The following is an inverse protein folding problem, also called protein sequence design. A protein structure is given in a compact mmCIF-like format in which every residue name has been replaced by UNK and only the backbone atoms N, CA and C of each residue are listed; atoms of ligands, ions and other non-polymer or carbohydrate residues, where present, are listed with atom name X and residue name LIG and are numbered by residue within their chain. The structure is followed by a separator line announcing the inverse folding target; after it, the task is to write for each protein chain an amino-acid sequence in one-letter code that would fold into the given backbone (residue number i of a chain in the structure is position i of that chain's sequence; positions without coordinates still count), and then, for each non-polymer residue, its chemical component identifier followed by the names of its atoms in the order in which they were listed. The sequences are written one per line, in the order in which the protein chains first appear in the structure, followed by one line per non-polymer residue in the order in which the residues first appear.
data_IF_676164948037
#
_entry.id   IF_676164948037
#
_cell.length_a   1.000
_cell.length_b   1.000
_cell.length_c   1.000
_cell.angle_alpha   90.00
_cell.angle_beta   90.00
_cell.angle_gamma   90.00
#
_symmetry.space_group_name_H-M   'P 1'
#
loop_
_entity.id
_entity.type
_entity.pdbx_description
1 polymer ?
#
# COMPACT_ATOMS: atom_id res chain seq x y z
N UNK A 1 -37.15 12.66 3.08
CA UNK A 1 -37.57 13.71 3.98
C UNK A 1 -35.86 14.44 4.55
N UNK A 2 -36.07 15.73 4.42
CA UNK A 2 -34.59 16.26 4.75
C UNK A 2 -34.63 16.38 6.66
N UNK A 3 -33.51 15.60 6.80
CA UNK A 3 -32.93 15.94 8.35
C UNK A 3 -32.49 16.54 9.20
N UNK A 4 -34.02 17.60 9.71
CA UNK A 4 -33.28 18.80 10.51
C UNK A 4 -32.12 18.58 11.96
N UNK A 5 -30.76 19.03 11.66
CA UNK A 5 -30.29 18.85 12.70
C UNK A 5 -30.83 19.56 13.89
N UNK A 6 -30.43 19.12 15.49
CA UNK A 6 -30.49 19.73 16.95
C UNK A 6 -29.23 20.76 16.56
N UNK A 7 -29.11 21.78 16.85
CA UNK A 7 -28.69 23.12 17.19
C UNK A 7 -28.44 23.34 18.58
N UNK A 8 -27.24 23.71 19.70
CA UNK A 8 -27.42 23.89 20.91
C UNK A 8 -26.58 25.10 21.07
N UNK A 9 -27.03 26.12 21.54
CA UNK A 9 -25.90 27.56 22.60
C UNK A 9 -25.80 27.62 24.07
N UNK A 10 -24.59 28.00 24.49
CA UNK A 10 -24.52 28.32 26.04
C UNK A 10 -23.98 29.78 25.84
N UNK A 11 -24.95 30.88 26.75
CA UNK A 11 -24.64 31.87 26.78
C UNK A 11 -25.26 32.33 28.06
N UNK A 12 -24.01 32.75 28.75
CA UNK A 12 -24.71 33.11 30.04
C UNK A 12 -24.10 34.73 29.84
N UNK A 13 -24.45 35.80 29.87
CA UNK A 13 -24.64 37.34 29.87
C UNK A 13 -25.10 38.17 28.75
N UNK A 14 -25.74 38.98 28.81
CA UNK A 14 -27.15 39.49 28.09
C UNK A 14 -25.67 40.57 27.17
N UNK A 15 -25.84 40.26 25.92
CA UNK A 15 -25.84 41.25 24.87
C UNK A 15 -26.70 40.99 23.37
N UNK A 16 -27.36 41.74 23.03
CA UNK A 16 -27.92 41.71 21.32
C UNK A 16 -27.15 41.92 20.59
N UNK A 17 -25.82 40.74 19.94
CA UNK A 17 -25.21 40.71 18.70
C UNK A 17 -25.17 39.70 17.76
N UNK A 18 -26.18 40.26 17.12
CA UNK A 18 -26.42 39.18 15.46
C UNK A 18 -25.39 38.79 14.50
N UNK A 19 -24.97 37.66 15.02
CA UNK A 19 -23.86 36.72 14.55
C UNK A 19 -24.60 35.72 13.74
N UNK A 20 -25.14 35.91 12.49
CA UNK A 20 -25.06 35.44 11.81
C UNK A 20 -23.59 33.83 11.45
N UNK A 21 -23.00 33.47 12.18
CA UNK A 21 -22.26 32.72 12.03
C UNK A 21 -22.52 31.24 11.51
N UNK A 22 -22.50 31.22 10.66
CA UNK A 22 -22.49 29.67 9.59
C UNK A 22 -22.37 28.50 10.88
N UNK A 23 -23.17 27.92 11.39
CA UNK A 23 -23.36 26.90 12.21
C UNK A 23 -22.98 25.60 11.20
N UNK A 24 -21.38 25.66 11.32
CA UNK A 24 -21.01 24.24 10.90
C UNK A 24 -21.50 23.09 11.67
N UNK A 25 -21.82 21.90 11.49
CA UNK A 25 -22.20 20.72 11.91
C UNK A 25 -21.13 20.54 12.77
N UNK A 26 -20.39 20.96 13.74
CA UNK A 26 -19.21 20.15 14.11
C UNK A 26 -19.31 19.87 15.89
N UNK A 27 -18.53 19.01 16.04
CA UNK A 27 -18.50 17.94 17.42
C UNK A 27 -17.69 19.40 17.97
N UNK A 28 -17.43 20.12 18.81
CA UNK A 28 -16.26 20.66 19.16
C UNK A 28 -16.44 20.75 20.76
N UNK A 29 -15.21 20.38 21.32
CA UNK A 29 -14.75 20.03 22.89
C UNK A 29 -13.53 21.14 23.33
N UNK A 30 -13.70 22.17 23.84
CA UNK A 30 -12.60 23.18 23.94
C UNK A 30 -12.27 22.67 25.50
N UNK A 31 -10.48 22.42 26.05
CA UNK A 31 -10.07 21.78 26.35
C UNK A 31 -9.70 22.96 27.48
N UNK A 32 -10.10 24.20 27.41
CA UNK A 32 -9.48 25.17 28.58
C UNK A 32 -11.16 26.40 28.63
N UNK A 33 -12.26 26.03 29.06
CA UNK A 33 -13.57 26.36 29.52
C UNK A 33 -13.51 27.64 28.16
N UNK A 34 -14.52 27.67 27.37
CA UNK A 34 -15.80 28.43 28.00
C UNK A 34 -17.31 28.11 27.45
N UNK A 35 -16.99 27.46 25.99
CA UNK A 35 -17.91 26.70 25.10
C UNK A 35 -17.39 25.14 24.70
N UNK A 36 -18.70 24.48 24.84
CA UNK A 36 -18.41 23.49 24.02
C UNK A 36 -20.20 22.84 23.33
N UNK A 37 -19.63 22.66 21.60
CA UNK A 37 -21.32 22.40 21.23
C UNK A 37 -21.20 21.50 20.04
N UNK A 38 -22.20 20.49 20.09
CA UNK A 38 -21.98 19.55 18.95
C UNK A 38 -23.70 18.98 18.29
N UNK A 39 -23.29 18.77 17.10
CA UNK A 39 -24.78 18.77 16.63
C UNK A 39 -24.88 16.74 16.23
N UNK A 40 -25.86 16.41 17.01
CA UNK A 40 -26.23 15.21 16.81
C UNK A 40 -27.31 14.51 15.68
N UNK A 41 -27.34 13.90 15.60
CA UNK A 41 -28.40 12.59 14.55
C UNK A 41 -28.82 11.70 15.21
N UNK A 42 -30.25 11.67 15.15
CA UNK A 42 -30.84 10.45 15.40
C UNK A 42 -30.66 9.61 14.61
N UNK A 43 -30.35 8.21 14.70
CA UNK A 43 -30.97 6.99 13.64
C UNK A 43 -31.79 6.08 15.17
N UNK A 44 -33.33 6.63 14.39
CA UNK A 44 -34.33 5.67 15.24
C UNK A 44 -34.45 4.11 15.69
N UNK A 45 -35.19 3.62 16.46
CA UNK A 45 -35.08 2.20 16.49
C UNK A 45 -33.48 1.60 16.25
N UNK A 46 -32.28 1.86 16.46
CA UNK A 46 -31.41 1.78 16.58
C UNK A 46 -30.61 1.92 17.86
N UNK A 47 -29.79 0.75 18.19
CA UNK A 47 -28.39 0.57 18.98
C UNK A 47 -27.19 0.48 18.95
N UNK A 48 -26.32 1.10 18.96
CA UNK A 48 -24.69 0.61 18.73
C UNK A 48 -24.76 0.08 20.31
N UNK A 49 -24.33 -1.54 20.02
CA UNK A 49 -23.86 -2.73 20.69
C UNK A 49 -21.95 -2.67 21.64
N UNK A 50 -22.25 -1.40 22.34
CA UNK A 50 -20.23 -1.13 22.45
C UNK A 50 -19.93 -0.91 24.10
N UNK A 51 -18.97 -0.88 24.36
CA UNK A 51 -18.83 -0.68 25.83
C UNK A 51 -19.30 0.41 26.41
N UNK A 52 -19.91 0.75 27.28
CA UNK A 52 -20.52 1.91 28.08
C UNK A 52 -19.52 2.66 28.48
N UNK A 53 -19.34 4.08 28.54
CA UNK A 53 -18.52 4.48 29.26
C UNK A 53 -19.30 5.04 30.78
N UNK A 54 -20.42 5.23 30.56
CA UNK A 54 -21.09 5.91 31.84
C UNK A 54 -22.81 5.49 30.93
N UNK A 55 -23.76 5.41 32.40
CA UNK A 55 -25.05 5.20 32.17
C UNK A 55 -25.62 5.97 33.25
N UNK A 56 -26.59 7.04 32.34
CA UNK A 56 -27.58 8.11 33.64
C UNK A 56 -29.04 7.83 32.85
N UNK A 57 -29.51 7.91 34.18
CA UNK A 57 -31.47 8.03 33.80
C UNK A 57 -31.16 9.97 33.65
N UNK A 58 -31.70 10.53 32.78
CA UNK A 58 -32.11 12.08 32.46
C UNK A 58 -33.23 12.42 31.30
N UNK A 59 -33.49 13.28 31.27
CA UNK A 59 -34.93 14.14 30.49
C UNK A 59 -34.63 14.46 29.00
N UNK A 60 -34.86 13.55 28.67
CA UNK A 60 -34.52 13.15 27.21
C UNK A 60 -32.94 13.63 26.15
N UNK A 61 -33.08 13.25 25.09
CA UNK A 61 -31.97 13.32 24.27
C UNK A 61 -30.89 14.76 24.27
N UNK A 62 -31.44 16.20 24.72
CA UNK A 62 -31.25 17.26 24.97
C UNK A 62 -29.86 17.27 26.42
N UNK A 63 -30.50 16.32 27.32
CA UNK A 63 -29.67 16.30 28.81
C UNK A 63 -28.50 14.96 28.01
N UNK A 64 -28.90 13.84 27.71
CA UNK A 64 -27.84 12.73 26.77
C UNK A 64 -26.55 13.64 26.19
N UNK A 65 -27.21 14.19 25.42
CA UNK A 65 -25.99 14.99 24.24
C UNK A 65 -25.21 16.11 24.95
N UNK A 66 -25.62 16.57 26.09
CA UNK A 66 -24.40 17.58 26.89
C UNK A 66 -23.82 16.56 27.54
N UNK A 67 -24.30 15.26 28.48
CA UNK A 67 -23.27 14.66 28.85
C UNK A 67 -22.51 14.02 28.38
N UNK A 68 -22.55 13.56 26.62
CA UNK A 68 -21.63 12.93 25.96
C UNK A 68 -20.39 14.56 25.32
N UNK A 69 -21.05 15.43 25.32
CA UNK A 69 -20.19 16.97 24.86
C UNK A 69 -19.38 17.04 26.32
N UNK A 70 -19.23 16.81 27.36
CA UNK A 70 -18.72 17.20 28.37
C UNK A 70 -18.07 15.88 28.59
N UNK A 71 -18.02 14.68 28.30
CA UNK A 71 -16.95 13.24 28.19
C UNK A 71 -16.21 13.24 27.33
N UNK A 72 -14.69 13.69 27.42
CA UNK A 72 -13.91 13.42 26.41
C UNK A 72 -13.95 12.67 25.42
N UNK A 73 -14.25 11.55 26.14
CA UNK A 73 -13.92 9.50 25.62
C UNK A 73 -15.52 9.60 24.76
N UNK A 74 -16.67 10.21 25.23
CA UNK A 74 -17.80 9.79 24.51
C UNK A 74 -17.69 10.74 22.70
N UNK A 75 -18.11 9.13 22.24
CA UNK A 75 -18.07 9.31 20.51
C UNK A 75 -19.99 9.40 19.95
N UNK A 76 -20.43 8.40 20.61
CA UNK A 76 -21.93 8.46 20.52
C UNK A 76 -22.84 8.08 22.06
N UNK A 77 -24.24 7.95 21.59
CA UNK A 77 -24.70 7.42 22.82
C UNK A 77 -26.50 6.55 22.31
N UNK A 78 -26.70 5.61 23.02
CA UNK A 78 -27.84 4.97 23.24
C UNK A 78 -28.78 6.13 24.02
N UNK A 79 -29.98 6.14 23.74
CA UNK A 79 -31.15 6.75 24.73
C UNK A 79 -32.35 5.54 24.59
N UNK A 80 -32.89 5.40 25.66
CA UNK A 80 -33.79 4.42 25.60
C UNK A 80 -35.30 4.53 24.54
N UNK A 81 -36.08 4.01 23.87
CA UNK A 81 -37.44 4.50 23.19
C UNK A 81 -38.18 5.32 24.04
N UNK A 82 -37.90 4.84 24.71
CA UNK A 82 -39.13 5.14 25.85
C UNK A 82 -39.01 4.88 27.71
N UNK A 83 -39.32 6.62 28.15
CA UNK A 83 -38.71 6.86 29.77
C UNK A 83 -39.18 5.88 30.48
N UNK A 84 -38.87 5.87 31.74
CA UNK A 84 -39.13 5.06 33.08
C UNK A 84 -40.26 5.71 33.51
N UNK A 85 -40.61 4.66 34.64
CA UNK A 85 -41.71 5.58 35.89
C UNK A 85 -41.74 6.88 36.16
N UNK A 86 -41.09 7.50 36.90
CA UNK A 86 -40.44 8.34 36.49
C UNK A 86 -40.49 9.47 35.53
N UNK A 87 -40.61 9.77 34.58
CA UNK A 87 -40.03 10.03 33.06
C UNK A 87 -38.87 10.38 32.30
N UNK A 88 -38.04 9.21 33.11
CA UNK A 88 -36.63 9.64 32.73
C UNK A 88 -35.89 8.09 31.69
N UNK A 89 -35.21 9.04 31.00
CA UNK A 89 -34.77 8.04 29.90
C UNK A 89 -33.82 7.23 29.86
N UNK A 90 -33.14 6.05 29.76
CA UNK A 90 -31.46 5.87 29.99
C UNK A 90 -30.49 6.27 28.93
N UNK A 91 -29.46 6.69 29.40
CA UNK A 91 -28.64 7.58 28.40
C UNK A 91 -27.17 6.56 28.75
N UNK A 92 -26.93 6.47 27.38
CA UNK A 92 -25.87 5.04 27.55
C UNK A 92 -24.88 5.88 26.66
N UNK A 93 -23.62 6.72 27.01
CA UNK A 93 -22.44 7.12 26.45
C UNK A 93 -21.35 5.65 26.27
N UNK A 94 -21.36 6.05 24.89
CA UNK A 94 -20.34 5.34 24.18
C UNK A 94 -18.69 5.65 24.06
N UNK A 95 -17.99 4.92 23.91
CA UNK A 95 -16.63 5.31 23.16
C UNK A 95 -16.14 5.09 22.40
N UNK A 96 -17.30 4.83 21.29
CA UNK A 96 -17.38 4.82 19.91
C UNK A 96 -18.21 5.31 19.22
N UNK A 97 -17.97 5.36 17.73
CA UNK A 97 -19.46 5.47 17.28
C UNK A 97 -20.44 4.42 15.77
N UNK A 98 -21.14 4.90 15.51
CA UNK A 98 -22.01 3.68 14.08
C UNK A 98 -20.96 3.67 13.12
N UNK A 99 -19.59 4.79 12.71
CA UNK A 99 -19.22 4.67 11.39
C UNK A 99 -18.01 3.97 11.74
N UNK A 100 -17.71 3.73 12.97
CA UNK A 100 -16.31 2.42 13.46
C UNK A 100 -16.81 1.84 13.85
N UNK A 101 -17.78 1.46 14.18
CA UNK A 101 -18.14 -0.05 14.30
C UNK A 101 -18.72 -1.34 13.51
N UNK A 102 -18.72 -2.49 13.29
CA UNK A 102 -19.69 -2.99 12.67
C UNK A 102 -20.59 -2.79 12.49
N UNK A 103 -21.39 -3.45 11.03
CA UNK A 103 -22.65 -3.95 11.02
C UNK A 103 -23.33 -4.89 11.61
N UNK A 104 -22.55 -5.73 12.44
CA UNK A 104 -23.00 -6.58 13.99
C UNK A 104 -23.00 -5.61 15.13
N UNK A 105 -22.19 -4.55 15.29
CA UNK A 105 -22.89 -3.84 16.49
C UNK A 105 -23.83 -2.83 16.23
N UNK A 106 -23.88 -2.36 15.60
CA UNK A 106 -25.16 -1.29 14.93
C UNK A 106 -26.34 -2.12 14.24
N UNK A 107 -27.15 -2.14 15.64
CA UNK A 107 -28.42 -3.29 15.40
C UNK A 107 -29.43 -2.31 15.45
N UNK A 108 -30.64 -2.79 14.86
CA UNK A 108 -32.15 -2.88 15.14
C UNK A 108 -32.61 -3.08 16.54
N UNK A 109 -33.35 -2.07 16.78
CA UNK A 109 -33.73 -2.03 18.72
C UNK A 109 -34.84 -1.22 18.65
N UNK A 110 -36.05 -1.70 19.45
CA UNK A 110 -37.28 -1.16 19.44
C UNK A 110 -37.22 -0.10 21.19
N UNK A 111 -35.82 -1.04 21.49
CA UNK A 111 -36.05 -0.38 23.11
C UNK A 111 -34.45 1.10 23.09
N UNK A 112 -34.52 1.28 22.07
CA UNK A 112 -32.82 2.48 21.75
C UNK A 112 -33.47 3.01 20.86
N UNK A 113 -32.74 4.89 20.64
CA UNK A 113 -32.47 5.01 19.70
C UNK A 113 -30.76 5.69 19.71
N UNK A 114 -29.90 5.47 18.46
CA UNK A 114 -28.74 6.00 18.43
C UNK A 114 -28.42 7.13 18.18
N UNK A 115 -27.60 7.80 18.91
CA UNK A 115 -27.25 9.02 18.38
C UNK A 115 -25.73 9.17 18.56
N UNK A 116 -25.60 9.74 16.63
CA UNK A 116 -24.31 10.00 16.28
C UNK A 116 -23.89 11.76 15.87
N UNK A 117 -22.76 12.13 16.42
CA UNK A 117 -22.30 13.79 15.77
C UNK A 117 -22.90 13.40 13.96
N UNK A 118 -23.29 14.61 13.43
CA UNK A 118 -22.49 14.64 12.26
C UNK A 118 -21.37 14.77 11.93
N UNK A 119 -21.33 14.26 10.37
CA UNK A 119 -20.35 14.21 9.77
C UNK A 119 -20.18 14.04 8.43
N UNK A 120 -19.56 14.24 7.27
CA UNK A 120 -19.49 13.93 5.69
C UNK A 120 -19.89 12.70 5.88
N UNK A 121 -19.22 11.87 6.58
CA UNK A 121 -19.47 10.30 6.60
C UNK A 121 -21.06 9.87 6.31
N UNK A 122 -21.62 10.53 6.34
CA UNK A 122 -23.30 10.23 6.16
C UNK A 122 -23.55 10.66 4.98
N UNK A 123 -22.94 11.02 3.89
CA UNK A 123 -23.41 11.40 2.65
C UNK A 123 -22.62 9.74 1.89
N UNK A 124 -22.16 9.33 2.34
CA UNK A 124 -21.63 7.78 1.35
C UNK A 124 -20.06 8.40 0.60
N UNK A 125 -19.33 9.44 0.83
CA UNK A 125 -18.46 9.40 0.31
C UNK A 125 -17.43 8.30 -0.27
N UNK A 126 -17.29 7.32 0.63
CA UNK A 126 -16.13 6.34 1.02
C UNK A 126 -16.69 5.14 -0.50
N UNK A 127 -16.07 4.54 -1.16
CA UNK A 127 -16.25 3.59 -2.89
C UNK A 127 -16.25 2.06 -1.85
N UNK A 128 -16.35 1.27 -2.63
CA UNK A 128 -15.83 -0.21 -2.64
C UNK A 128 -15.99 -0.61 -1.10
N UNK A 129 -16.74 -0.72 -0.48
CA UNK A 129 -17.57 -1.26 1.05
C UNK A 129 -16.46 -0.88 1.93
N UNK A 130 -16.03 0.46 1.29
CA UNK A 130 -14.30 1.17 2.62
C UNK A 130 -15.06 1.46 3.65
N UNK A 131 -14.61 1.82 4.56
CA UNK A 131 -15.22 2.28 6.12
C UNK A 131 -14.55 3.83 6.11
N UNK A 132 -15.35 4.88 6.71
CA UNK A 132 -15.52 6.00 6.34
C UNK A 132 -14.90 6.46 7.90
N UNK A 133 -14.19 7.36 8.70
CA UNK A 133 -13.65 7.83 9.82
C UNK A 133 -14.21 9.16 9.81
N UNK A 134 -14.92 9.70 10.63
CA UNK A 134 -15.05 10.85 10.76
C UNK A 134 -13.73 11.99 11.66
N UNK A 135 -13.73 13.27 11.68
CA UNK A 135 -13.04 13.74 12.20
C UNK A 135 -14.04 15.23 13.00
N UNK A 136 -14.17 14.69 13.55
CA UNK A 136 -15.18 15.73 14.40
C UNK A 136 -14.79 17.16 14.81
N UNK A 137 -13.39 17.29 15.03
CA UNK A 137 -13.12 18.79 15.13
C UNK A 137 -13.08 19.45 13.97
N UNK A 138 -12.79 19.05 12.67
CA UNK A 138 -11.93 19.66 11.58
C UNK A 138 -13.22 19.69 10.69
N UNK A 139 -14.59 18.94 10.74
CA UNK A 139 -15.25 18.64 10.10
C UNK A 139 -15.12 18.08 8.84
N UNK A 140 -14.02 16.93 8.49
CA UNK A 140 -13.60 16.12 7.10
C UNK A 140 -13.86 14.63 7.61
N UNK A 141 -13.36 13.93 6.69
CA UNK A 141 -13.52 12.25 7.27
C UNK A 141 -12.20 12.01 6.18
N UNK A 142 -12.03 10.66 6.81
CA UNK A 142 -10.93 10.21 5.82
C UNK A 142 -11.34 8.79 4.96
N UNK A 143 -11.39 7.78 4.30
CA UNK A 143 -11.68 6.38 4.04
C UNK A 143 -10.25 5.58 4.49
N UNK A 144 -11.28 4.68 5.29
CA UNK A 144 -9.72 3.26 5.60
C UNK A 144 -10.43 2.34 4.11
N UNK A 145 -9.34 1.83 2.96
CA UNK A 145 -9.57 1.78 1.82
C UNK A 145 -9.92 -0.47 2.18
N UNK A 146 -10.40 -0.61 1.48
CA UNK A 146 -10.35 -2.83 1.19
C UNK A 146 -9.35 -2.76 1.25
N UNK A 147 -8.44 -4.07 1.05
CA UNK A 147 -6.91 -4.28 0.97
C UNK A 147 -7.74 -4.31 -0.63
N UNK A 148 -6.42 -3.96 -1.52
CA UNK A 148 -6.39 -3.91 -3.05
C UNK A 148 -7.17 -2.14 -3.71
N UNK A 149 -7.81 -1.08 -2.61
CA UNK A 149 -8.18 -0.70 -3.26
C UNK A 149 -7.67 0.89 -2.75
N UNK A 150 -7.66 1.90 -3.45
CA UNK A 150 -6.57 3.07 -3.14
C UNK A 150 -7.33 4.25 -3.81
N UNK A 151 -6.65 5.65 -3.27
CA UNK A 151 -6.94 6.83 -3.23
C UNK A 151 -8.40 7.24 -2.36
N UNK A 152 -8.52 8.84 -2.36
CA UNK A 152 -9.33 9.03 -1.11
C UNK A 152 -10.56 9.28 -0.52
N UNK A 153 -11.38 8.35 -2.16
CA UNK A 153 -12.75 8.00 -1.61
C UNK A 153 -12.28 6.29 -1.66
N UNK A 154 -11.28 5.66 -1.90
CA UNK A 154 -11.17 4.36 -2.29
C UNK A 154 -12.04 3.71 -3.56
N UNK A 155 -11.81 4.89 -4.07
CA UNK A 155 -12.69 4.79 -5.54
C UNK A 155 -12.32 3.78 -7.03
N UNK A 156 -10.88 3.63 -6.59
CA UNK A 156 -10.04 2.83 -7.74
C UNK A 156 -8.80 1.65 -7.04
N UNK A 157 -8.40 0.94 -8.25
CA UNK A 157 -7.59 0.12 -7.65
C UNK A 157 -6.37 0.90 -7.12
N UNK A 158 -5.54 0.12 -6.11
CA UNK A 158 -4.20 0.60 -6.21
C UNK A 158 -3.16 0.36 -7.11
N UNK A 159 -2.52 1.57 -7.38
CA UNK A 159 -1.36 1.40 -8.73
C UNK A 159 -0.18 0.12 -8.27
N UNK A 160 0.42 0.32 -7.23
CA UNK A 160 0.93 -0.39 -6.42
C UNK A 160 1.00 -1.47 -5.06
N UNK A 161 1.61 -2.46 -4.62
CA UNK A 161 1.65 -2.89 -3.19
C UNK A 161 1.48 -2.30 -2.17
N UNK A 162 2.79 -1.08 -2.36
CA UNK A 162 2.91 -0.31 -1.81
C UNK A 162 1.89 0.99 -1.45
N UNK A 163 1.17 1.65 -2.54
CA UNK A 163 0.20 2.35 -2.32
C UNK A 163 -1.44 1.39 -1.69
N UNK A 164 -1.54 0.42 -2.17
CA UNK A 164 -2.40 -0.27 -1.44
C UNK A 164 -2.32 -0.33 0.44
N UNK A 165 -0.92 -0.73 0.55
CA UNK A 165 -0.43 -0.50 1.91
C UNK A 165 -0.33 0.26 2.97
N UNK A 166 -0.91 1.66 2.06
CA UNK A 166 -0.59 3.09 2.40
C UNK A 166 -1.96 3.54 2.73
N UNK A 167 -3.34 3.04 1.60
CA UNK A 167 -4.52 3.13 2.16
C UNK A 167 -5.20 2.19 2.81
N UNK A 168 -4.33 1.41 3.20
CA UNK A 168 -5.15 -0.14 4.01
C UNK A 168 -4.14 -0.35 4.74
N UNK A 169 -3.53 -0.02 6.05
CA UNK A 169 -2.65 -0.31 6.94
C UNK A 169 -2.06 -1.82 7.59
N UNK A 170 -3.63 -2.24 7.60
CA UNK A 170 -4.35 -3.32 8.18
C UNK A 170 -4.51 -4.80 6.97
N UNK A 171 -3.60 -4.36 5.55
CA UNK A 171 -3.35 -5.16 4.58
C UNK A 171 -2.02 -6.47 4.94
N UNK A 172 -2.48 -7.46 4.65
CA UNK A 172 -1.65 -8.59 4.84
C UNK A 172 -1.11 -9.09 3.42
N UNK A 173 0.91 -10.06 3.92
CA UNK A 173 0.72 -10.24 2.23
C UNK A 173 0.14 -11.08 1.72
N UNK A 174 -0.37 -11.18 0.54
CA UNK A 174 -1.42 -11.83 -0.41
C UNK A 174 -1.37 -11.64 -1.62
N UNK A 175 -1.99 -12.03 -2.65
CA UNK A 175 -2.20 -11.98 -4.02
C UNK A 175 -3.24 -10.09 -4.51
N UNK A 176 -2.75 -9.63 -4.85
CA UNK A 176 -3.47 -8.25 -5.30
C UNK A 176 -3.82 -8.18 -6.58
N UNK A 177 -4.41 -7.89 -6.91
CA UNK A 177 -4.85 -6.71 -8.42
C UNK A 177 -4.88 -5.25 -8.15
N UNK A 178 -3.17 -5.05 -8.71
CA UNK A 178 -3.31 -3.88 -9.05
C UNK A 178 -3.43 -2.74 -10.01
N UNK A 179 -3.18 -1.95 -10.54
CA UNK A 179 -3.72 -1.21 -11.45
C UNK A 179 -2.65 -0.05 -12.00
N UNK A 180 -1.29 -0.20 -12.47
CA UNK A 180 -0.37 0.80 -12.67
C UNK A 180 -0.54 2.02 -12.59
N UNK A 181 -1.53 2.21 -14.41
CA UNK A 181 -1.89 2.91 -15.11
C UNK A 181 -3.13 3.71 -14.99
N UNK A 182 -3.95 3.22 -14.30
CA UNK A 182 -5.38 3.76 -13.57
C UNK A 182 -6.03 4.14 -14.93
N UNK A 183 -6.47 5.08 -15.47
CA UNK A 183 -7.38 5.13 -17.07
C UNK A 183 -7.06 4.96 -18.16
N UNK A 184 -5.23 4.37 -17.81
CA UNK A 184 -4.41 4.12 -19.12
C UNK A 184 -5.26 3.04 -19.66
N UNK A 185 -4.10 2.64 -21.28
CA UNK A 185 -4.71 1.33 -22.09
C UNK A 185 -4.41 0.40 -21.37
N UNK A 186 -3.86 -0.06 -20.58
CA UNK A 186 -3.57 -1.26 -19.80
C UNK A 186 -4.85 -1.77 -18.66
N UNK A 187 -4.74 -3.31 -18.57
CA UNK A 187 -6.07 -3.61 -18.22
C UNK A 187 -5.00 -3.93 -16.24
N UNK A 188 -5.86 -3.81 -14.92
CA UNK A 188 -5.43 -4.58 -14.43
C UNK A 188 -4.56 -5.69 -14.16
N UNK A 189 -3.96 -5.92 -13.04
CA UNK A 189 -3.45 -7.43 -13.03
C UNK A 189 -3.12 -7.56 -12.61
N UNK A 190 -2.93 -8.91 -11.39
CA UNK A 190 -2.83 -9.61 -10.38
C UNK A 190 -1.15 -10.01 -9.89
N UNK A 191 -0.66 -9.46 -9.06
CA UNK A 191 0.24 -9.38 -8.12
C UNK A 191 0.74 -9.88 -6.80
N UNK A 192 1.48 -10.72 -6.29
CA UNK A 192 1.74 -10.95 -5.12
C UNK A 192 2.50 -9.47 -4.48
N UNK A 193 1.76 -9.06 -3.02
CA UNK A 193 2.74 -8.21 -2.57
C UNK A 193 2.77 -8.61 -0.93
N UNK A 194 4.27 -8.66 -0.69
CA UNK A 194 4.47 -8.74 0.25
C UNK A 194 4.51 -7.40 1.43
N UNK A 195 3.52 -7.29 2.24
CA UNK A 195 3.32 -6.59 3.24
C UNK A 195 3.97 -6.34 4.55
N UNK A 196 4.79 -7.32 4.54
CA UNK A 196 6.04 -7.14 5.47
C UNK A 196 7.29 -7.48 5.38
N UNK A 197 8.07 -7.08 3.91
CA UNK A 197 8.75 -6.90 3.73
C UNK A 197 9.61 -5.16 3.19
N UNK A 198 10.71 -5.15 4.03
CA UNK A 198 10.75 -3.43 3.87
C UNK A 198 10.55 -2.17 4.52
N UNK A 199 10.02 -2.94 6.19
CA UNK A 199 9.45 -2.28 6.89
C UNK A 199 8.11 -1.94 6.87
N UNK A 200 7.59 -3.25 6.20
CA UNK A 200 6.15 -3.29 6.25
C UNK A 200 5.80 -2.40 4.85
N UNK A 201 6.55 -1.80 3.89
CA UNK A 201 5.96 -1.05 2.85
C UNK A 201 4.66 -1.32 1.60
N UNK A 202 4.89 -2.92 1.62
CA UNK A 202 3.99 -3.68 0.77
C UNK A 202 4.74 -3.27 -0.74
N UNK A 203 5.85 -4.52 -0.86
CA UNK A 203 6.32 -4.58 -1.97
C UNK A 203 5.60 -5.68 -2.89
N UNK A 204 5.81 -4.66 -4.05
CA UNK A 204 5.41 -5.76 -5.41
C UNK A 204 6.42 -6.30 -6.01
N UNK A 205 5.49 -7.79 -5.86
CA UNK A 205 6.58 -9.06 -6.20
C UNK A 205 5.79 -9.80 -7.42
N UNK A 206 6.67 -9.80 -8.92
CA UNK A 206 7.04 -10.48 -10.47
C UNK A 206 7.50 -11.25 -10.00
N UNK A 207 6.66 -12.53 -10.26
CA UNK A 207 7.67 -14.24 -10.55
C UNK A 207 7.86 -14.16 -11.90
N UNK A 208 8.51 -15.19 -12.95
CA UNK A 208 8.80 -15.50 -13.90
C UNK A 208 9.51 -16.51 -14.14
N UNK A 209 9.35 -17.20 -15.55
CA UNK A 209 9.83 -18.90 -15.90
C UNK A 209 11.49 -18.73 -15.53
N UNK A 210 12.14 -17.91 -15.26
CA UNK A 210 13.74 -18.06 -15.26
C UNK A 210 14.42 -18.35 -13.85
N UNK A 211 13.73 -18.74 -12.63
CA UNK A 211 14.11 -18.51 -11.26
C UNK A 211 15.07 -19.32 -10.70
N UNK A 212 14.97 -20.09 -11.68
CA UNK A 212 15.65 -21.43 -11.69
C UNK A 212 17.46 -21.33 -11.94
N UNK A 213 17.95 -22.13 -11.04
CA UNK A 213 19.77 -22.13 -11.55
C UNK A 213 19.78 -23.12 -12.75
N UNK A 214 19.91 -22.38 -13.58
CA UNK A 214 20.02 -23.05 -15.97
C UNK A 214 21.50 -23.07 -16.46
N UNK A 215 21.92 -24.57 -16.40
CA UNK A 215 22.89 -24.63 -17.16
C UNK A 215 23.41 -24.24 -18.62
N UNK A 216 24.37 -23.45 -18.78
CA UNK A 216 24.89 -22.85 -20.67
C UNK A 216 25.89 -24.32 -20.95
N UNK A 217 26.10 -24.89 -21.63
CA UNK A 217 26.92 -25.84 -22.31
C UNK A 217 26.68 -25.62 -23.63
N UNK A 218 28.13 -25.55 -24.54
CA UNK A 218 28.01 -26.08 -25.88
C UNK A 218 27.68 -24.65 -26.66
N UNK A 219 27.76 -23.80 -25.86
CA UNK A 219 27.34 -22.03 -26.59
C UNK A 219 28.89 -21.24 -26.62
N UNK A 220 30.35 -21.94 -28.05
CA UNK A 220 31.19 -21.26 -28.35
C UNK A 220 30.81 -19.70 -28.97
N UNK A 221 29.89 -19.43 -29.78
CA UNK A 221 29.83 -18.34 -30.47
C UNK A 221 29.41 -17.32 -29.14
N UNK A 222 29.83 -16.00 -29.24
CA UNK A 222 29.14 -14.82 -28.86
C UNK A 222 27.38 -14.59 -28.49
N UNK A 223 27.11 -14.70 -27.28
CA UNK A 223 25.82 -14.62 -27.13
C UNK A 223 25.17 -15.78 -27.84
N UNK A 224 25.25 -16.75 -28.16
CA UNK A 224 24.75 -17.61 -28.70
C UNK A 224 23.61 -18.53 -28.09
N UNK A 225 24.19 -18.70 -26.15
CA UNK A 225 23.07 -19.39 -25.87
C UNK A 225 21.86 -18.05 -25.61
N UNK A 226 20.67 -18.26 -25.73
CA UNK A 226 19.68 -17.26 -25.45
C UNK A 226 18.41 -18.04 -24.53
N UNK A 227 18.46 -17.04 -23.35
CA UNK A 227 16.88 -17.21 -22.79
C UNK A 227 16.08 -16.07 -22.41
N UNK A 228 15.45 -16.30 -23.21
CA UNK A 228 13.88 -15.17 -22.99
C UNK A 228 13.18 -15.31 -21.72
N UNK A 229 13.16 -14.30 -21.08
CA UNK A 229 12.18 -14.52 -19.79
C UNK A 229 11.06 -14.20 -19.68
N UNK A 230 9.76 -14.76 -19.31
CA UNK A 230 8.38 -14.56 -19.51
C UNK A 230 8.09 -14.84 -17.84
N UNK A 231 7.97 -13.54 -17.59
CA UNK A 231 6.72 -12.69 -16.08
C UNK A 231 5.51 -13.58 -16.25
N UNK A 232 5.64 -13.94 -15.54
CA UNK A 232 3.94 -14.82 -14.41
C UNK A 232 3.28 -13.80 -13.82
N UNK A 233 1.86 -13.76 -14.41
CA UNK A 233 0.81 -12.87 -13.12
C UNK A 233 -0.05 -12.95 -14.03
N UNK A 234 -1.63 -13.05 -12.97
CA UNK A 234 -2.96 -13.46 -13.87
C UNK A 234 -3.19 -11.99 -14.11
N UNK A 235 -3.72 -11.78 -15.58
CA UNK A 235 -4.04 -10.46 -16.07
C UNK A 235 -2.70 -9.88 -16.89
N UNK A 236 -1.36 -9.94 -16.83
CA UNK A 236 0.03 -9.77 -17.62
C UNK A 236 -0.84 -9.97 -18.88
N UNK A 237 -0.52 -9.21 -19.83
CA UNK A 237 -0.84 -9.31 -21.45
C UNK A 237 0.32 -9.20 -22.31
N UNK A 238 1.45 -7.60 -21.72
CA UNK A 238 2.78 -8.05 -22.18
C UNK A 238 3.76 -6.67 -21.29
N UNK A 239 5.20 -7.09 -21.94
CA UNK A 239 6.10 -6.86 -20.51
C UNK A 239 6.01 -5.10 -20.74
N UNK A 240 5.33 -4.62 -21.57
CA UNK A 240 4.71 -2.95 -21.25
C UNK A 240 4.01 -2.76 -20.11
N UNK A 241 3.43 -3.53 -19.54
CA UNK A 241 2.20 -3.15 -18.27
C UNK A 241 3.14 -3.30 -17.24
N UNK A 242 4.52 -3.63 -17.35
CA UNK A 242 5.42 -3.65 -16.04
C UNK A 242 6.27 -2.67 -16.02
N UNK A 243 6.62 -2.06 -17.61
CA UNK A 243 6.97 -0.42 -17.51
C UNK A 243 6.53 0.54 -16.58
N UNK A 244 4.98 0.22 -16.26
CA UNK A 244 4.27 1.12 -15.33
C UNK A 244 4.26 1.02 -14.33
N UNK A 245 4.58 -0.46 -13.45
CA UNK A 245 4.97 -0.32 -12.23
C UNK A 245 6.25 0.04 -12.17
N UNK A 246 6.84 -0.10 -13.08
CA UNK A 246 7.99 0.71 -12.79
C UNK A 246 8.35 1.78 -12.57
N UNK A 247 7.13 2.63 -13.49
CA UNK A 247 7.60 3.74 -13.43
C UNK A 247 6.70 4.65 -12.28
N UNK A 248 6.02 4.24 -11.68
CA UNK A 248 4.72 4.49 -10.48
C UNK A 248 6.11 4.03 -8.92
N UNK A 249 6.99 2.87 -9.12
CA UNK A 249 7.45 2.39 -8.22
C UNK A 249 8.81 3.67 -7.78
N UNK A 250 9.10 4.16 -6.27
CA UNK A 250 10.90 4.82 -6.30
C UNK A 250 11.16 4.01 -6.72
N UNK A 251 11.61 2.52 -6.27
CA UNK A 251 12.85 1.59 -6.43
C UNK A 251 12.49 0.37 -6.81
N UNK A 252 13.29 -0.26 -7.71
CA UNK A 252 12.86 -1.67 -8.52
C UNK A 252 14.42 -2.44 -8.18
N UNK A 253 14.05 -3.29 -8.42
CA UNK A 253 15.12 -4.54 -8.13
C UNK A 253 15.18 -5.81 -8.64
N UNK A 254 16.33 -6.40 -9.19
CA UNK A 254 15.94 -7.29 -9.44
C UNK A 254 17.35 -8.53 -9.67
N UNK A 255 17.60 -9.89 -9.05
CA UNK A 255 19.00 -9.87 -8.20
C UNK A 255 19.11 -10.72 -9.58
N UNK A 256 20.45 -10.85 -9.98
CA UNK A 256 20.93 -11.40 -11.49
C UNK A 256 22.59 -11.84 -10.68
N UNK A 257 22.39 -13.52 -11.00
CA UNK A 257 24.07 -14.23 -10.95
C UNK A 257 24.44 -15.22 -11.99
N UNK A 258 25.49 -14.63 -12.71
CA UNK A 258 26.05 -16.13 -13.58
C UNK A 258 27.63 -16.63 -12.73
N UNK A 259 27.48 -17.72 -12.58
CA UNK A 259 29.06 -18.90 -12.70
C UNK A 259 29.15 -19.12 -13.29
N UNK A 260 30.53 -18.92 -13.61
CA UNK A 260 31.31 -19.50 -14.93
C UNK A 260 32.35 -20.51 -14.43
N UNK A 261 32.98 -20.86 -15.24
CA UNK A 261 34.02 -22.40 -15.62
C UNK A 261 34.55 -22.37 -16.49
N UNK A 262 36.02 -21.19 -17.36
CA UNK A 262 36.45 -21.13 -18.27
C UNK A 262 35.63 -20.76 -19.11
N UNK A 263 34.65 -19.49 -19.25
CA UNK A 263 33.83 -18.73 -19.52
C UNK A 263 33.36 -17.52 -19.07
N UNK A 264 33.77 -16.29 -20.05
CA UNK A 264 33.74 -14.98 -20.09
C UNK A 264 32.56 -13.97 -20.02
N UNK A 265 32.03 -13.21 -19.52
CA UNK A 265 30.85 -12.34 -19.05
C UNK A 265 31.02 -10.91 -20.19
N UNK A 266 32.27 -10.26 -20.08
CA UNK A 266 31.89 -8.83 -20.96
C UNK A 266 33.12 -9.23 -21.90
N UNK A 267 34.17 -9.74 -21.79
CA UNK A 267 35.19 -9.42 -22.76
C UNK A 267 34.67 -10.44 -23.81
N UNK A 268 35.01 -9.68 -25.43
CA UNK A 268 34.50 -10.21 -26.49
C UNK A 268 33.04 -9.92 -26.48
N UNK A 269 31.81 -9.73 -26.16
CA UNK A 269 30.74 -9.78 -25.94
C UNK A 269 30.45 -10.68 -25.92
N UNK A 270 30.91 -11.77 -24.74
CA UNK A 270 30.44 -12.95 -25.10
C UNK A 270 29.13 -13.37 -24.05
N UNK A 271 29.50 -12.59 -23.15
CA UNK A 271 27.56 -12.19 -22.31
C UNK A 271 26.85 -11.21 -21.89
N UNK A 272 25.88 -10.80 -21.87
CA UNK A 272 25.19 -9.72 -21.14
C UNK A 272 23.45 -10.47 -20.84
N UNK A 273 22.96 -9.20 -20.37
CA UNK A 273 21.60 -9.09 -20.01
C UNK A 273 20.76 -8.00 -21.05
N UNK A 274 19.39 -8.49 -21.43
CA UNK A 274 18.84 -7.72 -22.14
C UNK A 274 17.66 -6.56 -21.56
N UNK A 275 18.28 -5.24 -20.97
CA UNK A 275 16.67 -4.42 -20.47
C UNK A 275 15.23 -5.03 -20.93
N UNK A 276 14.49 -4.32 -20.53
CA UNK A 276 12.67 -4.04 -21.04
C UNK A 276 12.95 -3.23 -22.12
N UNK A 277 13.45 -2.47 -22.75
CA UNK A 277 13.24 -1.61 -24.21
C UNK A 277 14.73 -2.55 -25.07
N UNK A 278 14.88 -3.59 -24.53
CA UNK A 278 15.41 -4.34 -25.87
C UNK A 278 17.06 -3.79 -26.02
N UNK A 279 17.65 -3.44 -25.51
CA UNK A 279 18.97 -2.76 -24.99
C UNK A 279 19.96 -3.62 -24.63
N UNK A 280 21.20 -4.24 -24.58
CA UNK A 280 22.11 -4.80 -24.54
C UNK A 280 22.88 -4.01 -23.40
N UNK A 281 22.70 -4.29 -22.21
CA UNK A 281 23.83 -3.45 -20.79
C UNK A 281 25.21 -4.42 -21.05
N UNK A 282 25.90 -3.05 -20.04
CA UNK A 282 27.26 -3.21 -20.17
C UNK A 282 27.68 -3.52 -18.86
N UNK A 283 26.67 -4.05 -17.90
CA UNK A 283 26.94 -3.89 -16.24
C UNK A 283 26.52 -4.89 -15.77
N UNK A 284 27.14 -5.55 -14.32
CA UNK A 284 26.35 -6.50 -13.98
C UNK A 284 25.61 -6.66 -12.06
N UNK A 285 25.33 -7.83 -11.62
CA UNK A 285 24.85 -7.31 -10.24
C UNK A 285 25.67 -6.39 -9.74
N UNK A 286 25.19 -5.61 -8.60
CA UNK A 286 26.05 -4.38 -7.70
C UNK A 286 26.89 -3.84 -8.24
N UNK A 287 26.69 -3.64 -9.96
CA UNK A 287 27.56 -2.38 -10.84
C UNK A 287 26.14 -1.35 -11.34
N UNK A 288 26.55 -0.75 -11.75
CA UNK A 288 25.43 0.99 -12.14
C UNK A 288 25.87 0.64 -13.43
N UNK A 289 24.56 1.68 -14.52
CA UNK A 289 25.24 2.13 -15.91
C UNK A 289 26.41 2.70 -16.26
N UNK A 290 27.14 3.42 -15.14
CA UNK A 290 28.21 4.29 -14.95
C UNK A 290 29.62 2.85 -15.08
N UNK A 291 29.50 1.95 -14.30
CA UNK A 291 30.29 0.84 -14.09
C UNK A 291 30.37 -0.31 -15.72
N UNK A 292 30.63 0.54 -16.70
CA UNK A 292 31.02 -0.24 -17.73
C UNK A 292 31.82 -1.72 -17.87
N UNK A 293 31.53 -2.46 -18.27
CA UNK A 293 31.85 -3.60 -17.97
C UNK A 293 32.49 -4.23 -16.99
N UNK A 294 31.97 -4.06 -15.69
CA UNK A 294 32.04 -4.50 -14.13
C UNK A 294 30.77 -5.14 -13.94
N UNK A 295 31.55 -5.89 -12.77
CA UNK A 295 30.23 -6.20 -11.53
C UNK A 295 29.93 -5.64 -9.91
N UNK A 296 30.44 -6.29 -8.86
CA UNK A 296 29.99 -6.42 -7.92
C UNK A 296 31.31 -6.10 -7.69
N UNK A 297 32.46 -6.89 -7.70
CA UNK A 297 34.23 -6.72 -7.37
C UNK A 297 34.61 -6.14 -8.08
N UNK A 298 34.44 -5.65 -9.05
CA UNK A 298 35.22 -4.80 -9.92
C UNK A 298 34.92 -3.46 -9.12
N UNK A 299 33.72 -2.85 -9.06
CA UNK A 299 33.06 -1.76 -8.46
C UNK A 299 34.03 -1.28 -7.28
N UNK A 300 34.59 -2.71 -6.08
CA UNK A 300 34.93 -2.39 -5.18
C UNK A 300 35.81 -1.45 -5.01
N UNK A 301 36.71 -0.64 -3.70
CA UNK A 301 37.70 -0.29 -3.51
C UNK A 301 38.38 -1.01 -1.99
N UNK A 302 39.27 -1.56 -2.73
CA UNK A 302 40.07 -1.91 -3.48
C UNK A 302 39.45 -2.51 -4.36
N UNK A 303 39.75 -2.93 -5.98
CA UNK A 303 39.07 -4.31 -6.27
C UNK A 303 39.28 -5.64 -5.64
N UNK A 304 37.77 -6.24 -6.08
CA UNK A 304 38.15 -7.74 -4.77
C UNK A 304 37.69 -8.78 -5.98
N UNK A 305 37.61 -8.23 -6.96
CA UNK A 305 37.80 -9.39 -8.08
C UNK A 305 39.02 -10.57 -8.06
N UNK A 306 38.52 -11.95 -9.02
CA UNK A 306 39.48 -12.89 -8.55
C UNK A 306 41.05 -12.33 -9.01
N UNK A 307 40.79 -11.39 -10.59
CA UNK A 307 41.74 -11.07 -10.74
C UNK A 307 41.90 -9.56 -10.93
N UNK A 308 42.75 -8.98 -10.15
CA UNK A 308 42.51 -7.41 -10.01
C UNK A 308 42.56 -6.15 -10.81
N UNK A 309 43.05 -6.48 -12.16
CA UNK A 309 43.28 -6.17 -13.29
C UNK A 309 41.87 -5.88 -14.46
N UNK A 310 40.62 -6.55 -13.83
CA UNK A 310 39.50 -7.08 -14.40
C UNK A 310 38.32 -5.99 -13.65
N UNK A 311 36.81 -6.50 -14.53
CA UNK A 311 36.16 -5.99 -13.72
C UNK A 311 34.64 -6.66 -13.38
N UNK A 312 35.31 -8.26 -13.56
CA UNK A 312 33.91 -9.12 -12.99
C UNK A 312 35.55 -10.61 -12.48
N UNK A 313 34.54 -11.34 -11.53
CA UNK A 313 35.54 -12.52 -11.57
C UNK A 313 35.35 -13.67 -12.29
N UNK A 314 34.59 -13.73 -13.38
CA UNK A 314 33.99 -14.70 -14.67
C UNK A 314 35.15 -14.14 -15.62
N UNK A 315 35.51 -12.17 -15.45
CA UNK A 315 36.62 -12.27 -16.49
C UNK A 315 38.21 -12.65 -16.54
N UNK A 316 38.50 -13.67 -15.42
CA UNK A 316 39.41 -14.27 -15.46
C UNK A 316 39.71 -15.28 -16.09
N UNK A 317 38.93 -16.09 -16.90
CA UNK A 317 38.83 -17.10 -17.67
C UNK A 317 39.48 -18.42 -17.08
N UNK A 318 39.62 -18.91 -16.40
CA UNK A 318 40.28 -20.31 -15.99
C UNK A 318 39.54 -21.17 -15.33
N UNK A 319 40.36 -22.46 -15.19
CA UNK A 319 38.92 -23.80 -14.77
C UNK A 319 38.46 -23.73 -13.47
N UNK A 320 38.49 -22.78 -12.76
CA UNK A 320 37.96 -22.65 -11.70
C UNK A 320 36.73 -22.47 -11.35
N UNK A 321 35.74 -22.50 -10.85
CA UNK A 321 34.16 -21.96 -10.57
C UNK A 321 34.75 -20.38 -9.88
N UNK A 322 33.80 -19.62 -10.54
CA UNK A 322 33.33 -18.29 -10.01
C UNK A 322 32.37 -17.81 -10.34
N UNK A 323 31.84 -16.61 -9.78
CA UNK A 323 30.30 -16.27 -9.48
C UNK A 323 30.29 -14.30 -9.50
N UNK A 324 29.50 -14.07 -10.48
CA UNK A 324 29.88 -12.40 -10.59
C UNK A 324 27.60 -12.64 -10.07
N UNK A 325 27.36 -11.84 -9.04
CA UNK A 325 26.27 -11.45 -8.54
C UNK A 325 25.85 -10.37 -8.16
N UNK A 326 24.56 -10.04 -8.16
CA UNK A 326 24.12 -9.17 -7.43
C UNK A 326 22.98 -8.29 -7.85
N UNK A 327 21.77 -7.50 -6.86
CA UNK A 327 21.10 -6.28 -7.78
C UNK A 327 21.03 -5.52 -9.10
N UNK A 328 20.37 -5.97 -10.32
CA UNK A 328 20.15 -4.73 -10.64
C UNK A 328 19.10 -3.60 -10.14
N UNK A 329 19.40 -2.49 -10.27
CA UNK A 329 18.65 -1.47 -9.36
C UNK A 329 18.19 -0.13 -10.42
N UNK A 330 18.74 0.41 -11.42
CA UNK A 330 18.35 0.38 -12.48
C UNK A 330 17.08 0.95 -13.38
N UNK A 331 16.13 1.25 -12.50
CA UNK A 331 15.30 1.11 -12.63
C UNK A 331 14.45 1.60 -14.37
N UNK A 332 14.96 2.27 -15.04
CA UNK A 332 14.60 2.47 -16.29
C UNK A 332 15.25 1.39 -17.27
N UNK A 333 15.66 0.00 -17.09
CA UNK A 333 16.41 -0.88 -17.51
C UNK A 333 15.70 -2.25 -16.82
N UNK A 334 15.15 -2.08 -16.04
CA UNK A 334 14.28 -3.21 -15.35
C UNK A 334 12.41 -3.29 -15.95
N UNK A 335 11.92 -4.55 -16.18
CA UNK A 335 12.81 -5.84 -15.94
C UNK A 335 13.68 -6.30 -16.71
N UNK A 336 14.22 -7.59 -16.45
CA UNK A 336 15.35 -8.47 -17.71
C UNK A 336 14.25 -9.32 -18.25
N UNK A 337 14.75 -8.68 -19.38
CA UNK A 337 13.67 -9.86 -20.78
C UNK A 337 14.33 -10.76 -21.30
N UNK A 338 15.69 -10.91 -20.88
CA UNK A 338 16.93 -11.71 -21.92
C UNK A 338 17.84 -11.90 -21.38
N UNK A 339 18.44 -13.14 -21.36
CA UNK A 339 19.74 -13.48 -20.97
C UNK A 339 20.71 -13.74 -22.06
N UNK A 340 21.83 -13.83 -22.02
CA UNK A 340 22.42 -13.81 -23.33
C UNK A 340 24.12 -14.70 -22.85
N UNK A 341 24.70 -15.81 -23.39
CA UNK A 341 25.91 -16.31 -22.79
C UNK A 341 26.95 -16.78 -24.33
N UNK A 342 28.04 -17.02 -24.41
CA UNK A 342 28.73 -17.75 -24.84
C UNK A 342 30.35 -18.23 -24.28
N UNK A 343 31.14 -18.53 -25.13
CA UNK A 343 32.67 -19.06 -24.59
C UNK A 343 31.91 -20.14 -23.13
N UNK A 344 31.30 -21.14 -23.96
CA UNK A 344 30.90 -22.39 -23.70
C UNK A 344 31.07 -23.70 -23.86
N UNK A 345 32.06 -23.61 -25.38
CA UNK A 345 32.06 -24.39 -26.29
C UNK A 345 32.73 -25.36 -25.90
N UNK A 346 34.01 -25.17 -25.46
CA UNK A 346 35.13 -25.87 -25.27
C UNK A 346 35.05 -27.15 -24.11
N UNK A 347 36.23 -27.94 -24.39
CA UNK A 347 35.61 -28.76 -23.36
C UNK A 347 35.05 -29.17 -21.43
N UNK A 348 36.12 -27.52 -21.20
CA UNK A 348 36.06 -27.89 -19.53
C UNK A 348 35.18 -26.40 -19.25
N UNK A 349 34.65 -25.72 -20.19
CA UNK A 349 33.80 -24.07 -20.29
C UNK A 349 32.31 -24.58 -20.43
N UNK A 350 32.18 -24.26 -18.74
CA UNK A 350 30.38 -24.46 -18.51
C UNK A 350 30.17 -22.60 -17.83
N UNK A 351 28.88 -22.51 -17.73
CA UNK A 351 28.26 -21.33 -17.34
C UNK A 351 26.55 -21.97 -16.52
N UNK A 352 26.28 -21.57 -15.33
CA UNK A 352 25.23 -21.20 -14.67
C UNK A 352 24.69 -19.70 -14.53
N UNK A 353 23.20 -19.89 -14.85
CA UNK A 353 22.76 -18.40 -14.95
C UNK A 353 21.48 -18.75 -13.43
N UNK A 354 20.89 -17.39 -13.22
CA UNK A 354 20.01 -17.29 -12.44
C UNK A 354 19.56 -15.95 -12.10
N UNK A 355 18.32 -16.31 -12.08
CA UNK A 355 17.53 -14.62 -12.16
C UNK A 355 16.68 -14.50 -11.55
N UNK A 356 16.45 -13.53 -10.38
CA UNK A 356 15.32 -13.41 -9.10
C UNK A 356 14.38 -12.61 -9.57
N UNK A 357 13.50 -13.07 -9.48
CA UNK A 357 11.86 -12.11 -9.14
C UNK A 357 12.43 -10.95 -9.05
N UNK A 358 11.11 -9.91 -9.74
CA UNK A 358 11.08 -8.35 -10.25
C UNK A 358 10.49 -7.88 -9.07
N UNK A 359 11.01 -6.60 -8.13
CA UNK A 359 10.43 -6.34 -6.94
C UNK A 359 10.11 -4.92 -7.56
N UNK A 360 9.23 -3.85 -7.01
CA UNK A 360 8.80 -2.63 -6.87
C UNK A 360 8.05 -2.44 -5.78
N UNK A 361 8.70 -1.14 -5.13
CA UNK A 361 8.47 -0.55 -3.99
C UNK A 361 8.29 0.91 -3.99
N UNK A 362 7.57 1.43 -3.50
CA UNK A 362 7.74 3.51 -3.06
C UNK A 362 8.61 3.76 -1.43
#
# INVERSE_FOLDING_TARGET
MARAPLAIWLFLGLLTVAVDAWMQPLLFRHQFGISSFGSFTQDANHQLVATKLKSFALNGPLACAFRCIGEPQCLSFNLAAHPDSEGLYQCDLLATDKFRATSEDFQASDAFHHYSPWSPCQQHHCQNNSICIPDYELNTFRCVCEPGFAASHCERKGKSCSEIKYYSPQATSGSYVIDPDDEGSHKPFTVFCDMTDKNGVGVTVISHDSEARTRVKGHERRGSYVRNVHYIATGLTNISQLAYLTDVSTHCEQFIKYECRGSLIFADDTAWWVSRTGAKMTYWGGATPADHNKCACGVSSPNSCADPARGCNCEKNDDTWREDSGLLTEKSHLPVTQLRFGDTGHGVEEGFHTLGKCYGME
#
